data_IF_208156944096
#
_entry.id   IF_208156944096
#
_cell.length_a   1.000
_cell.length_b   1.000
_cell.length_c   1.000
_cell.angle_alpha   90.00
_cell.angle_beta   90.00
_cell.angle_gamma   90.00
#
_symmetry.space_group_name_H-M   'P 1'
#
loop_
_entity.id
_entity.type
_entity.pdbx_description
1 polymer ?
#
# COMPACT_ATOMS: atom_id res chain seq x y z
N UNK A 1 -0.42 -16.94 7.08
CA UNK A 1 0.17 -17.47 6.00
C UNK A 1 1.13 -15.82 5.01
N UNK A 2 2.29 -15.67 4.79
CA UNK A 2 2.16 -14.78 3.83
C UNK A 2 2.67 -15.01 3.02
N UNK A 3 1.90 -14.19 1.64
CA UNK A 3 2.27 -14.48 0.62
C UNK A 3 3.04 -14.27 -0.37
N UNK A 4 4.21 -13.09 0.92
CA UNK A 4 5.40 -13.11 0.07
C UNK A 4 6.53 -14.17 -0.12
N UNK A 5 6.67 -14.37 -1.13
CA UNK A 5 7.24 -15.71 -1.91
C UNK A 5 9.00 -15.77 -1.31
N UNK A 6 9.84 -14.58 -2.02
CA UNK A 6 10.91 -14.05 -0.73
C UNK A 6 10.29 -13.71 1.06
N UNK A 7 11.26 -14.42 1.63
CA UNK A 7 11.40 -13.77 3.47
C UNK A 7 11.60 -12.10 3.41
N UNK A 8 10.72 -11.28 3.96
CA UNK A 8 10.87 -10.15 4.43
C UNK A 8 12.02 -9.89 4.92
N UNK A 9 12.96 -8.95 4.42
CA UNK A 9 13.47 -8.28 5.93
C UNK A 9 13.41 -8.19 7.00
N UNK A 10 14.13 -8.77 7.92
CA UNK A 10 13.30 -8.31 9.60
C UNK A 10 13.38 -7.23 9.40
N UNK A 11 14.44 -6.39 9.00
CA UNK A 11 14.62 -5.15 9.40
C UNK A 11 13.93 -3.83 8.63
N UNK A 12 12.49 -4.48 8.17
CA UNK A 12 11.60 -3.81 7.51
C UNK A 12 10.45 -3.96 8.02
N UNK A 13 10.04 -2.82 8.49
CA UNK A 13 8.30 -2.52 9.14
C UNK A 13 7.68 -3.17 8.46
N UNK A 14 6.45 -4.29 8.93
CA UNK A 14 5.69 -4.47 8.50
C UNK A 14 4.16 -3.66 8.70
N UNK A 15 3.69 -3.21 7.92
CA UNK A 15 1.79 -2.81 7.59
C UNK A 15 0.89 -3.27 8.10
N UNK A 16 0.88 -3.44 9.21
CA UNK A 16 -0.85 -4.11 9.77
C UNK A 16 -2.18 -3.93 9.31
N UNK A 17 -1.68 -2.39 9.21
CA UNK A 17 -3.62 -1.77 9.03
C UNK A 17 -3.04 0.10 8.14
N UNK A 18 -4.09 -0.02 7.78
CA UNK A 18 -4.63 1.30 6.99
C UNK A 18 -3.92 2.82 7.23
N UNK A 19 -4.05 2.93 8.28
CA UNK A 19 -3.94 4.12 9.30
C UNK A 19 -1.83 4.43 9.01
N UNK A 20 -1.25 3.24 9.66
CA UNK A 20 0.19 2.99 9.05
C UNK A 20 0.42 3.41 7.52
N UNK A 21 -0.32 2.68 6.35
CA UNK A 21 0.03 3.31 5.23
C UNK A 21 -0.57 4.56 4.88
N UNK A 22 -1.57 5.24 5.54
CA UNK A 22 -1.93 6.43 5.10
C UNK A 22 -0.99 7.42 5.74
N UNK A 23 -0.35 7.39 6.88
CA UNK A 23 0.81 8.29 7.39
C UNK A 23 1.65 7.41 6.51
N UNK A 24 2.44 6.85 6.27
CA UNK A 24 3.47 6.83 5.56
C UNK A 24 3.42 7.17 4.44
N UNK A 25 2.12 7.76 3.61
CA UNK A 25 1.80 8.26 2.15
C UNK A 25 1.93 9.52 2.48
N UNK A 26 1.66 9.82 3.58
CA UNK A 26 1.28 11.49 3.83
C UNK A 26 2.60 11.99 4.03
N UNK A 27 3.24 11.47 4.65
CA UNK A 27 5.28 11.64 4.94
C UNK A 27 5.78 11.70 4.21
N UNK A 28 5.42 10.16 2.63
CA UNK A 28 6.36 9.96 1.71
C UNK A 28 5.25 10.18 0.41
N UNK A 29 5.22 11.39 0.31
CA UNK A 29 4.14 11.62 -0.49
C UNK A 29 4.45 11.29 -2.38
N UNK A 30 5.83 10.91 -2.33
CA UNK A 30 6.64 10.54 -3.64
C UNK A 30 6.68 9.64 -3.25
N UNK A 31 6.74 8.65 -2.14
CA UNK A 31 6.67 7.30 -2.39
C UNK A 31 6.06 6.45 -3.40
N UNK A 32 6.18 4.99 -3.79
CA UNK A 32 5.61 4.48 -4.61
C UNK A 32 4.87 3.15 -3.96
N UNK A 33 3.92 2.64 -4.08
CA UNK A 33 3.48 1.55 -3.60
C UNK A 33 3.95 -0.02 -4.64
N UNK A 34 4.62 -0.40 -4.58
CA UNK A 34 5.15 -1.88 -5.45
C UNK A 34 4.73 -3.64 -5.38
N UNK A 35 4.17 -3.99 -6.21
CA UNK A 35 3.55 -5.23 -5.90
C UNK A 35 4.36 -5.81 -5.81
N UNK A 36 6.07 -6.12 -5.78
CA UNK A 36 6.62 -6.74 -5.98
C UNK A 36 6.54 -8.53 -5.17
N UNK A 37 6.82 -9.46 -5.56
CA UNK A 37 7.11 -10.78 -4.62
C UNK A 37 5.50 -11.31 -3.86
N UNK A 38 4.42 -11.22 -4.49
CA UNK A 38 3.56 -11.43 -3.86
C UNK A 38 2.43 -10.11 -3.22
N UNK A 39 3.15 -9.34 -2.58
CA UNK A 39 2.57 -8.53 -1.83
C UNK A 39 2.71 -7.19 -1.97
N UNK A 40 2.48 -6.04 -1.23
CA UNK A 40 2.34 -4.52 -1.32
C UNK A 40 3.70 -3.97 -0.41
N UNK A 41 4.69 -3.14 -1.55
CA UNK A 41 6.28 -2.77 -0.99
C UNK A 41 5.84 -0.93 -1.03
N UNK A 42 5.68 -0.41 0.35
CA UNK A 42 6.14 0.65 -0.05
C UNK A 42 7.36 1.71 -0.31
N UNK A 43 7.81 1.69 -1.19
CA UNK A 43 9.08 2.61 -1.77
C UNK A 43 9.14 4.13 -1.07
N UNK A 44 9.95 4.57 -0.94
CA UNK A 44 10.61 5.66 -0.84
C UNK A 44 10.46 6.92 -2.20
N UNK A 45 11.01 8.00 -2.53
CA UNK A 45 11.22 8.34 -3.59
C UNK A 45 12.12 7.99 -3.89
N UNK A 46 13.52 7.28 -3.49
CA UNK A 46 15.02 6.74 -3.68
C UNK A 46 14.48 5.69 -4.58
N UNK A 47 13.25 4.81 -4.36
CA UNK A 47 13.47 3.31 -4.60
C UNK A 47 13.57 2.25 -3.47
N UNK A 48 13.52 3.01 -1.69
CA UNK A 48 14.52 2.32 -0.89
C UNK A 48 12.79 1.87 -0.06
N UNK A 49 12.89 0.27 -0.01
CA UNK A 49 11.66 -0.34 0.89
C UNK A 49 11.68 0.51 2.18
N UNK A 50 10.78 0.88 2.42
CA UNK A 50 10.20 1.45 3.83
C UNK A 50 9.46 0.72 4.77
N UNK A 51 8.47 0.56 3.99
CA UNK A 51 7.51 -1.12 4.45
C UNK A 51 7.11 -1.87 3.75
N UNK A 52 6.20 -2.78 3.96
CA UNK A 52 5.64 -3.91 3.63
C UNK A 52 4.08 -4.33 4.02
N UNK A 53 3.08 -4.56 2.91
CA UNK A 53 2.08 -4.39 3.34
C UNK A 53 1.60 -6.24 4.35
N UNK A 54 1.33 -6.06 4.96
CA UNK A 54 0.40 -7.03 5.65
C UNK A 54 -0.39 -7.91 5.28
N UNK A 55 -0.62 -9.09 4.93
CA UNK A 55 -2.21 -10.18 4.88
C UNK A 55 -2.74 -9.42 4.54
N UNK A 56 -3.11 -8.77 5.98
CA UNK A 56 -4.88 -8.31 6.23
C UNK A 56 -4.90 -6.95 5.62
N UNK A 57 -3.64 -6.08 5.30
CA UNK A 57 -3.40 -4.96 4.62
C UNK A 57 -3.79 -5.01 3.52
N UNK A 58 -3.69 -5.88 2.64
CA UNK A 58 -3.28 -6.26 1.46
C UNK A 58 -4.89 -6.55 1.05
N UNK A 59 -5.48 -7.12 1.87
CA UNK A 59 -7.20 -6.60 1.95
C UNK A 59 -8.44 -5.80 2.11
N UNK A 60 -7.36 -4.45 2.71
CA UNK A 60 -7.93 -3.67 3.13
C UNK A 60 -7.45 -2.78 2.10
N UNK A 61 -6.22 -2.94 1.53
CA UNK A 61 -5.89 -2.15 0.02
C UNK A 61 -6.98 -2.19 -1.09
N UNK A 62 -7.02 -3.49 -1.28
CA UNK A 62 -8.47 -3.74 -1.89
C UNK A 62 -9.27 -3.39 -2.03
N UNK A 63 -10.23 -3.52 -0.74
CA UNK A 63 -11.72 -2.93 -0.26
C UNK A 63 -11.39 -1.28 -0.73
N UNK A 64 -10.59 -0.68 0.04
CA UNK A 64 -10.07 0.51 -0.12
C UNK A 64 -9.69 1.31 -1.88
N UNK A 65 -9.33 0.85 -2.52
CA UNK A 65 -9.04 0.88 -4.02
C UNK A 65 -10.43 0.48 -4.63
N UNK A 66 -10.90 -0.39 -4.42
CA UNK A 66 -12.29 -0.72 -5.34
C UNK A 66 -13.67 0.46 -4.83
N UNK A 67 -13.20 1.04 -3.52
CA UNK A 67 -14.32 2.00 -2.86
C UNK A 67 -13.77 3.40 -3.16
N UNK A 68 -12.47 3.86 -3.69
CA UNK A 68 -11.89 4.87 -4.04
C UNK A 68 -12.47 5.09 -5.31
N UNK A 69 -12.10 4.03 -6.33
CA UNK A 69 -12.56 3.95 -7.84
C UNK A 69 -13.58 4.53 -7.86
N UNK A 70 -14.63 4.11 -6.92
CA UNK A 70 -16.20 4.15 -7.12
C UNK A 70 -16.36 5.82 -6.76
N UNK A 71 -15.63 6.08 -5.62
CA UNK A 71 -15.90 7.74 -5.65
C UNK A 71 -15.45 8.60 -6.87
N UNK A 72 -14.12 8.45 -7.55
CA UNK A 72 -14.17 8.69 -8.73
C UNK A 72 -15.15 9.23 -9.89
N UNK A 73 -15.82 8.21 -10.02
CA UNK A 73 -16.84 7.97 -10.84
C UNK A 73 -17.97 8.92 -10.55
N UNK A 74 -17.92 9.84 -9.90
CA UNK A 74 -19.09 10.87 -8.67
C UNK A 74 -18.17 12.22 -9.36
N UNK A 75 -17.57 12.25 -9.62
CA UNK A 75 -16.97 14.05 -10.17
C UNK A 75 -16.41 14.26 -11.50
N UNK A 76 -17.10 13.16 -12.26
CA UNK A 76 -17.14 13.46 -13.99
C UNK A 76 -19.03 13.72 -14.52
N UNK A 77 -19.58 13.65 -13.68
CA UNK A 77 -20.87 13.93 -13.96
C UNK A 77 -21.69 15.55 -13.68
N UNK A 78 -20.95 16.53 -14.22
CA UNK A 78 -21.56 17.83 -13.82
C UNK A 78 -21.06 18.55 -15.11
N UNK A 79 -21.77 18.49 -15.95
CA UNK A 79 -21.87 19.21 -17.16
C UNK A 79 -22.80 18.86 -17.97
#
# INVERSE_FOLDING_TARGET
>A
TTRYIEPIPDNIPVMETRDQLHELAHENSKGSLDDRNGGYYMLDKKGKVLAVASDDLCEHLDASMKSAKQIHTRDNLEE
#
